data_IF_958984750529
#
_entry.id   IF_958984750529
#
_cell.length_a   1.000
_cell.length_b   1.000
_cell.length_c   1.000
_cell.angle_alpha   90.00
_cell.angle_beta   90.00
_cell.angle_gamma   90.00
#
_symmetry.space_group_name_H-M   'P 1'
#
loop_
_entity.id
_entity.type
_entity.pdbx_description
1 polymer ?
#
# COMPACT_ATOMS: atom_id res chain seq x y z
N UNK A 1 -18.73 -5.55 -16.70
CA UNK A 1 -17.94 -4.75 -16.40
C UNK A 1 -16.57 -5.73 -16.01
N UNK A 2 -15.69 -6.36 -16.94
CA UNK A 2 -14.76 -6.99 -17.43
C UNK A 2 -13.43 -6.35 -16.09
N UNK A 3 -13.30 -6.94 -15.08
CA UNK A 3 -11.67 -6.40 -14.08
C UNK A 3 -10.67 -7.12 -15.26
N UNK A 4 -10.01 -5.36 -15.49
CA UNK A 4 -9.19 -5.36 -15.98
C UNK A 4 -7.03 -6.30 -15.46
N UNK A 5 -7.13 -7.29 -15.89
CA UNK A 5 -6.14 -7.67 -15.33
C UNK A 5 -4.96 -6.82 -14.92
N UNK A 6 -4.51 -5.82 -15.77
CA UNK A 6 -3.58 -5.42 -15.64
C UNK A 6 -3.81 -4.63 -14.57
N UNK A 7 -5.16 -4.79 -13.51
CA UNK A 7 -5.08 -3.73 -12.51
C UNK A 7 -4.73 -4.73 -11.14
N UNK A 8 -4.43 -6.25 -11.45
CA UNK A 8 -4.31 -7.06 -10.13
C UNK A 8 -3.06 -6.60 -9.95
N UNK A 9 -2.32 -6.08 -8.72
CA UNK A 9 -1.04 -5.78 -8.10
C UNK A 9 -0.63 -6.49 -7.34
N UNK A 10 0.24 -6.41 -6.65
CA UNK A 10 1.10 -7.04 -5.40
C UNK A 10 1.14 -6.17 -4.59
N UNK A 11 0.90 -5.65 -3.45
CA UNK A 11 0.94 -5.05 -2.17
C UNK A 11 2.17 -4.35 -2.39
N UNK A 12 2.96 -3.74 -1.98
CA UNK A 12 4.09 -2.60 -1.27
C UNK A 12 4.71 -2.89 -0.72
N UNK A 13 4.32 -3.79 0.07
CA UNK A 13 4.61 -3.71 2.08
C UNK A 13 5.44 -5.19 1.92
N UNK A 14 6.91 -5.03 2.23
CA UNK A 14 7.63 -6.41 2.21
C UNK A 14 7.51 -7.36 2.81
N UNK A 15 6.49 -7.07 3.71
CA UNK A 15 6.23 -8.11 4.64
C UNK A 15 4.74 -8.48 4.48
N UNK A 16 3.89 -8.06 3.31
CA UNK A 16 2.38 -8.46 2.99
C UNK A 16 2.74 -9.34 0.87
N UNK A 17 2.29 -10.42 1.84
CA UNK A 17 1.73 -11.23 0.57
C UNK A 17 0.50 -10.98 -0.32
N UNK A 18 -0.04 -10.08 -0.03
CA UNK A 18 -1.54 -9.89 -0.66
C UNK A 18 -1.70 -9.66 -1.99
N UNK A 19 -2.16 -9.75 -2.99
CA UNK A 19 -2.90 -9.28 -4.32
C UNK A 19 -3.90 -8.15 -4.37
N UNK A 20 -4.18 -7.33 -5.04
CA UNK A 20 -5.24 -6.95 -4.82
C UNK A 20 -5.55 -6.55 -6.10
N UNK A 21 -7.22 -5.92 -6.48
CA UNK A 21 -7.35 -5.75 -7.63
C UNK A 21 -7.57 -4.04 -7.57
N UNK A 22 -6.67 -3.05 -8.13
CA UNK A 22 -6.14 -1.74 -8.08
C UNK A 22 -7.63 -1.02 -8.71
N UNK A 23 -9.25 -0.98 -7.31
CA UNK A 23 -10.20 -0.71 -8.31
C UNK A 23 -10.20 1.62 -8.15
N UNK A 24 -8.77 2.16 -7.95
CA UNK A 24 -8.47 3.41 -8.10
C UNK A 24 -8.63 3.82 -9.36
N UNK A 25 -9.75 5.32 -9.35
CA UNK A 25 -9.84 5.74 -10.47
C UNK A 25 -8.28 6.30 -10.95
N UNK A 26 -7.31 6.75 -10.73
CA UNK A 26 -5.88 6.98 -11.23
C UNK A 26 -5.16 5.80 -11.49
N UNK A 27 -5.51 4.40 -10.70
CA UNK A 27 -4.74 3.33 -10.92
C UNK A 27 -3.78 3.45 -10.37
N UNK A 28 -3.26 3.84 -9.34
CA UNK A 28 -1.76 4.33 -8.56
C UNK A 28 -2.05 4.28 -7.13
N UNK A 29 -3.19 2.61 -6.68
CA UNK A 29 -3.06 2.10 -5.18
C UNK A 29 -1.97 1.39 -5.08
N UNK A 30 -1.27 1.65 -4.24
CA UNK A 30 -0.14 0.66 -3.60
C UNK A 30 -0.39 -0.38 -2.57
N UNK A 31 -0.89 -0.29 -2.04
CA UNK A 31 -1.53 -1.29 -0.62
C UNK A 31 -2.61 -2.23 -1.29
N UNK A 32 -2.65 -3.46 -0.23
CA UNK A 32 -4.06 -3.89 -0.41
C UNK A 32 -4.96 -3.61 0.26
N UNK A 33 -4.48 -3.11 1.26
CA UNK A 33 -5.87 -2.30 2.14
C UNK A 33 -4.83 -0.68 2.52
N UNK A 34 -6.00 0.62 3.08
CA UNK A 34 -5.70 0.83 3.45
C UNK A 34 -5.50 1.28 5.33
N UNK A 35 -6.10 0.62 5.91
CA UNK A 35 -6.67 0.34 7.10
C UNK A 35 -5.16 -0.56 7.78
N UNK A 36 -5.02 -1.67 7.15
CA UNK A 36 -3.31 -2.30 7.45
C UNK A 36 -2.60 -1.93 6.73
N UNK A 37 -1.65 -2.27 5.30
CA UNK A 37 -0.66 -2.08 4.89
C UNK A 37 -0.47 -0.70 4.91
N UNK A 38 -1.64 0.17 4.37
CA UNK A 38 -1.43 2.14 4.11
C UNK A 38 -1.04 2.54 5.71
N UNK A 39 -1.56 1.97 6.58
CA UNK A 39 -1.29 2.81 7.53
C UNK A 39 -0.07 2.23 8.27
N UNK A 40 0.35 1.23 8.59
CA UNK A 40 2.12 0.77 8.82
C UNK A 40 2.85 1.70 7.83
N UNK A 41 2.34 1.66 6.58
CA UNK A 41 3.71 2.59 5.87
C UNK A 41 3.50 3.62 6.44
N UNK A 42 2.35 4.79 6.46
CA UNK A 42 2.19 5.91 7.31
C UNK A 42 3.16 5.84 8.75
N UNK A 43 2.53 4.94 9.48
CA UNK A 43 3.31 4.61 11.54
C UNK A 43 4.94 4.69 11.03
N UNK A 44 5.05 4.20 10.30
CA UNK A 44 6.67 4.08 9.61
C UNK A 44 7.21 5.00 9.45
N UNK A 45 6.88 5.86 8.74
CA UNK A 45 7.32 6.92 7.94
C UNK A 45 7.18 8.38 9.01
N UNK A 46 6.20 8.22 10.03
CA UNK A 46 5.97 9.01 11.07
C UNK A 46 7.26 8.94 12.30
N UNK A 47 7.56 7.56 12.60
CA UNK A 47 8.41 6.86 13.39
C UNK A 47 9.89 7.76 12.75
N UNK A 48 10.30 7.52 11.60
CA UNK A 48 11.52 7.89 10.39
C UNK A 48 11.47 9.47 10.32
N UNK A 49 10.93 9.91 10.91
CA UNK A 49 10.44 11.78 11.02
C UNK A 49 10.69 12.14 11.98
N UNK A 50 10.02 11.56 13.02
CA UNK A 50 10.04 12.29 14.55
C UNK A 50 11.40 11.29 15.43
N UNK A 51 11.85 10.35 15.19
CA UNK A 51 13.55 10.20 15.38
C UNK A 51 14.47 11.24 15.32
N UNK A 52 14.27 11.98 15.80
CA UNK A 52 15.37 13.15 16.59
C UNK A 52 16.86 11.94 16.01
N UNK A 53 17.91 12.31 15.55
CA UNK A 53 19.07 11.85 16.01
C UNK A 53 19.58 11.80 16.86
N UNK A 54 20.03 10.87 17.33
CA UNK A 54 20.83 10.93 18.74
C UNK A 54 22.58 11.51 17.81
#
# INVERSE_FOLDING_TARGET
TEANPLRIRQCASEDCIYWFLDTSKSGRRRWCSMARCGNRAKVAKHYRQRSTPL
#
